data_IF_515911315347
#
_entry.id   IF_515911315347
#
_cell.length_a   1.000
_cell.length_b   1.000
_cell.length_c   1.000
_cell.angle_alpha   90.00
_cell.angle_beta   90.00
_cell.angle_gamma   90.00
#
_symmetry.space_group_name_H-M   'P 1'
#
loop_
_entity.id
_entity.type
_entity.pdbx_description
1 polymer ?
#
# COMPACT_ATOMS: atom_id res chain seq x y z
N UNK A 1 -22.21 -8.30 5.29
CA UNK A 1 -21.13 -9.47 5.20
C UNK A 1 -20.00 -8.93 4.58
N UNK A 2 -19.88 -8.24 3.40
CA UNK A 2 -18.67 -8.09 2.85
C UNK A 2 -18.17 -7.17 3.17
N UNK A 3 -18.61 -5.79 3.93
CA UNK A 3 -17.89 -5.00 5.26
C UNK A 3 -17.26 -5.19 6.40
N UNK A 4 -16.92 -6.22 6.59
CA UNK A 4 -16.61 -6.84 7.93
C UNK A 4 -14.99 -7.61 6.82
N UNK A 5 -15.08 -8.37 6.02
CA UNK A 5 -14.04 -9.24 5.53
C UNK A 5 -13.39 -7.56 4.89
N UNK A 6 -13.59 -7.12 4.53
CA UNK A 6 -12.86 -5.77 3.89
C UNK A 6 -12.25 -5.03 4.78
N UNK A 7 -13.08 -4.82 5.97
CA UNK A 7 -12.38 -4.02 7.24
C UNK A 7 -11.28 -4.90 8.42
N UNK A 8 -11.34 -5.88 8.04
CA UNK A 8 -10.29 -7.25 7.93
C UNK A 8 -8.81 -7.54 7.17
N UNK A 9 -9.47 -7.13 5.80
CA UNK A 9 -8.64 -7.24 5.04
C UNK A 9 -7.41 -5.54 5.26
N UNK A 10 -8.14 -4.30 5.39
CA UNK A 10 -7.51 -3.72 5.78
C UNK A 10 -6.76 -2.97 6.85
N UNK A 11 -7.21 -3.96 8.26
CA UNK A 11 -6.38 -4.25 9.35
C UNK A 11 -5.11 -4.72 9.18
N UNK A 12 -5.55 -6.33 8.07
CA UNK A 12 -4.28 -7.17 7.94
C UNK A 12 -3.18 -6.27 7.35
N UNK A 13 -3.59 -5.30 6.10
CA UNK A 13 -2.45 -4.70 5.00
C UNK A 13 -2.24 -3.80 5.87
N UNK A 14 -2.72 -2.83 6.74
CA UNK A 14 -2.08 -1.96 7.66
C UNK A 14 -1.37 -2.47 8.91
N UNK A 15 -1.56 -3.91 9.59
CA UNK A 15 -0.86 -4.56 10.21
C UNK A 15 0.46 -4.64 9.52
N UNK A 16 0.66 -5.27 8.70
CA UNK A 16 2.20 -5.67 7.83
C UNK A 16 2.88 -4.77 7.06
N UNK A 17 1.97 -3.12 6.78
CA UNK A 17 2.62 -2.06 6.89
C UNK A 17 3.56 -1.89 8.28
N UNK A 18 2.79 -2.21 8.94
CA UNK A 18 3.32 -1.67 10.47
C UNK A 18 4.41 -2.33 11.15
N UNK A 19 4.63 -3.84 10.67
CA UNK A 19 5.31 -4.46 10.84
C UNK A 19 6.31 -4.22 10.00
N UNK A 20 6.39 -3.98 8.68
CA UNK A 20 7.54 -4.09 7.66
C UNK A 20 8.31 -2.28 8.21
N UNK A 21 7.77 -1.47 8.87
CA UNK A 21 7.97 -0.59 8.81
C UNK A 21 9.41 -0.91 10.02
N UNK A 22 8.38 -1.14 11.15
CA UNK A 22 9.44 -1.51 12.18
C UNK A 22 10.22 -2.21 12.18
N UNK A 23 10.47 -3.80 11.12
CA UNK A 23 11.36 -4.18 10.84
C UNK A 23 12.53 -3.66 10.16
N UNK A 24 11.72 -2.58 8.83
CA UNK A 24 13.09 -1.96 8.56
C UNK A 24 13.65 -0.83 9.31
N UNK A 25 12.88 -0.56 10.70
CA UNK A 25 13.77 0.48 11.38
C UNK A 25 14.52 0.37 12.51
N UNK A 26 14.30 -1.33 12.84
CA UNK A 26 15.28 -1.89 13.76
C UNK A 26 16.70 -2.57 12.45
N UNK A 27 16.43 -2.75 11.37
CA UNK A 27 17.69 -3.17 10.96
C UNK A 27 18.12 -1.95 10.19
N UNK A 28 17.77 -0.45 10.28
CA UNK A 28 18.34 0.26 9.71
C UNK A 28 19.19 0.53 11.45
N UNK A 29 19.14 0.51 12.48
CA UNK A 29 19.67 1.20 13.83
C UNK A 29 20.32 0.01 14.35
N UNK A 30 20.10 -1.72 13.93
CA UNK A 30 20.98 -2.61 14.72
C UNK A 30 22.09 -3.60 13.14
N UNK A 31 21.47 -3.36 12.05
CA UNK A 31 22.46 -4.31 10.81
C UNK A 31 23.46 -2.94 10.09
N UNK A 32 24.16 -4.26 9.67
CA UNK A 32 25.53 -3.11 9.07
C UNK A 32 24.81 -2.43 8.19
N UNK A 33 24.52 -1.27 7.13
CA UNK A 33 23.71 -0.18 6.20
C UNK A 33 23.54 -1.02 5.48
N UNK A 34 24.42 -1.99 4.68
CA UNK A 34 23.82 -2.70 3.46
C UNK A 34 22.86 -3.61 3.45
N UNK A 35 22.76 -4.37 4.57
CA UNK A 35 22.18 -5.51 5.04
C UNK A 35 20.43 -4.72 5.59
N UNK A 36 20.52 -3.41 6.20
CA UNK A 36 19.57 -2.24 6.46
C UNK A 36 18.78 -2.61 4.92
N UNK A 37 19.69 -1.52 4.06
CA UNK A 37 19.15 -1.33 2.90
C UNK A 37 18.14 -2.45 2.27
N UNK A 38 18.85 -3.63 2.28
CA UNK A 38 18.51 -4.93 1.25
C UNK A 38 17.12 -5.41 2.06
N UNK A 39 16.99 -5.37 3.09
CA UNK A 39 16.09 -6.16 3.97
C UNK A 39 14.45 -5.25 3.95
N UNK A 40 15.36 -3.76 4.13
CA UNK A 40 14.16 -2.58 3.91
C UNK A 40 13.71 -2.18 2.70
N UNK A 41 14.50 -2.50 1.35
CA UNK A 41 13.90 -2.15 0.26
C UNK A 41 13.68 -3.45 -0.10
N UNK A 42 14.14 -5.01 -0.51
CA UNK A 42 13.21 -5.68 -0.72
C UNK A 42 11.93 -5.86 0.00
N UNK A 43 11.72 -5.94 0.82
CA UNK A 43 10.66 -5.93 2.16
C UNK A 43 9.64 -5.24 1.38
N UNK A 44 9.93 -3.86 1.47
CA UNK A 44 8.98 -2.56 0.66
C UNK A 44 8.66 -3.02 -0.71
N UNK A 45 9.81 -3.48 -1.36
CA UNK A 45 9.45 -3.66 -2.61
C UNK A 45 8.16 -4.95 -3.22
N UNK A 46 8.18 -5.62 -2.23
CA UNK A 46 7.04 -6.81 -2.19
C UNK A 46 5.66 -6.34 -1.65
N UNK A 47 5.88 -5.61 -0.67
CA UNK A 47 4.11 -4.92 -0.42
C UNK A 47 3.79 -4.01 -1.51
N UNK A 48 4.98 -2.64 -1.87
CA UNK A 48 4.54 -1.96 -3.42
C UNK A 48 3.86 -3.05 -4.48
N UNK A 49 4.53 -3.91 -4.94
CA UNK A 49 4.00 -4.85 -6.08
C UNK A 49 2.96 -5.64 -5.59
N UNK A 50 2.52 -5.55 -4.22
CA UNK A 50 0.83 -6.36 -4.13
C UNK A 50 0.08 -5.49 -3.64
N UNK A 51 0.58 -3.99 -3.38
CA UNK A 51 -0.54 -3.01 -2.90
C UNK A 51 -0.83 -1.93 -4.38
N UNK A 52 -0.03 -2.25 -5.38
CA UNK A 52 -0.27 -2.36 -6.79
C UNK A 52 -1.20 -2.94 -8.08
N UNK A 53 -1.03 -4.20 -7.57
CA UNK A 53 -1.76 -5.71 -7.98
C UNK A 53 -3.18 -5.30 -7.81
N UNK A 54 -3.24 -5.28 -6.28
CA UNK A 54 -4.59 -5.51 -4.94
C UNK A 54 -5.24 -4.26 -5.62
N UNK A 55 -4.23 -2.76 -5.50
CA UNK A 55 -5.21 -1.86 -5.89
C UNK A 55 -5.71 -1.20 -7.12
N UNK A 56 -5.01 -1.83 -7.99
CA UNK A 56 -5.01 -1.60 -9.53
C UNK A 56 -6.71 -2.62 -10.05
N UNK A 57 -6.91 -3.96 -9.26
CA UNK A 57 -7.48 -4.78 -9.59
C UNK A 57 -8.73 -4.23 -8.68
N UNK A 58 -9.12 -3.47 -7.80
CA UNK A 58 -10.04 -2.85 -7.08
C UNK A 58 -10.36 -1.74 -7.82
N UNK A 59 -9.42 -0.96 -8.08
CA UNK A 59 -9.85 0.45 -9.08
C UNK A 59 -10.54 0.13 -10.46
N UNK A 60 -10.24 -1.39 -10.92
CA UNK A 60 -10.42 -1.32 -12.26
C UNK A 60 -12.32 -1.52 -12.70
N UNK A 61 -12.88 -1.20 -11.24
CA UNK A 61 -14.40 -1.63 -10.74
C UNK A 61 -14.94 -0.37 -10.87
N UNK A 62 -13.75 0.36 -11.22
CA UNK A 62 -14.79 1.86 -11.23
C UNK A 62 -15.76 1.72 -12.52
N UNK A 63 -16.84 2.42 -11.75
CA UNK A 63 -18.04 2.31 -12.89
C UNK A 63 -17.56 4.01 -14.00
N UNK A 64 -17.66 3.40 -15.57
CA UNK A 64 -17.19 4.83 -16.53
C UNK A 64 -18.04 5.59 -16.34
N UNK A 65 -19.65 5.17 -16.07
CA UNK A 65 -20.40 6.40 -15.84
C UNK A 65 -20.72 7.12 -15.00
N UNK A 66 -21.24 8.30 -14.78
CA UNK A 66 -21.46 9.05 -13.26
C UNK A 66 -22.59 8.12 -12.30
N UNK A 67 -23.58 8.01 -12.93
CA UNK A 67 -25.21 7.08 -12.62
C UNK A 67 -24.77 5.91 -12.46
N UNK A 68 -23.57 4.99 -12.39
CA UNK A 68 -23.58 4.08 -12.35
C UNK A 68 -22.78 3.96 -10.58
N UNK A 69 -22.37 5.04 -9.96
CA UNK A 69 -21.86 5.24 -8.69
C UNK A 69 -22.63 5.11 -7.66
N UNK A 70 -24.12 5.44 -7.70
CA UNK A 70 -25.16 5.56 -6.55
C UNK A 70 -26.05 4.69 -7.20
N UNK A 71 -26.76 3.71 -6.35
CA UNK A 71 -28.06 3.21 -6.36
C UNK A 71 -29.02 4.27 -6.79
N UNK A 72 -30.43 3.47 -7.07
CA UNK A 72 -31.69 4.70 -7.30
C UNK A 72 -32.01 5.22 -5.62
N UNK A 73 -31.40 4.62 -5.41
CA UNK A 73 -31.60 5.08 -3.20
C UNK A 73 -31.07 5.51 -2.63
N UNK A 74 -29.80 6.36 -3.46
CA UNK A 74 -28.93 7.49 -3.19
C UNK A 74 -27.72 6.28 -2.61
N UNK A 75 -27.46 5.21 -2.24
CA UNK A 75 -26.63 4.60 -2.16
C UNK A 75 -25.55 4.42 -2.76
N UNK A 76 -23.93 4.50 -2.65
CA UNK A 76 -22.76 4.57 -3.14
C UNK A 76 -22.54 2.76 -4.01
N UNK A 77 -23.08 2.37 -4.82
CA UNK A 77 -22.89 1.38 -5.40
C UNK A 77 -21.12 0.37 -4.78
N UNK A 78 -21.89 -0.95 -4.57
CA UNK A 78 -20.27 -1.91 -3.75
C UNK A 78 -19.12 -1.75 -4.74
N UNK A 79 -19.03 -1.56 -6.35
CA UNK A 79 -18.16 -1.26 -7.40
C UNK A 79 -17.46 0.01 -6.78
N UNK A 80 -17.95 0.70 -6.50
CA UNK A 80 -17.95 2.50 -6.53
C UNK A 80 -16.88 2.31 -4.95
N UNK A 81 -17.24 1.82 -4.00
CA UNK A 81 -16.75 1.39 -2.74
C UNK A 81 -15.27 0.91 -3.39
N UNK A 82 -15.46 -0.16 -4.04
CA UNK A 82 -14.18 -0.99 -4.43
C UNK A 82 -13.46 -0.52 -4.55
N UNK A 83 -13.93 0.55 -5.94
CA UNK A 83 -12.56 1.28 -6.36
C UNK A 83 -12.07 2.31 -5.78
N UNK A 84 -12.77 3.06 -4.46
CA UNK A 84 -12.43 4.03 -3.87
C UNK A 84 -11.19 3.43 -3.02
N UNK A 85 -11.51 2.39 -2.78
CA UNK A 85 -10.11 1.37 -1.40
C UNK A 85 -9.47 1.69 -2.25
N UNK A 86 -9.43 0.59 -3.42
CA UNK A 86 -8.22 0.28 -4.70
C UNK A 86 -7.34 1.85 -4.66
N UNK A 87 -7.97 2.75 -4.78
CA UNK A 87 -7.32 3.83 -5.32
C UNK A 87 -6.68 4.39 -4.11
N UNK A 88 -7.22 4.00 -2.68
CA UNK A 88 -6.16 4.38 -1.34
C UNK A 88 -5.00 3.55 -1.19
N UNK A 89 -5.40 2.14 -1.58
CA UNK A 89 -4.00 1.58 -1.96
C UNK A 89 -3.23 1.79 -2.83
N UNK A 90 -3.64 2.70 -3.79
CA UNK A 90 -2.64 2.96 -4.97
C UNK A 90 -1.50 3.68 -4.43
N UNK A 91 -2.06 4.70 -3.23
CA UNK A 91 -2.19 6.07 -2.76
C UNK A 91 -1.13 5.75 -1.86
N UNK A 92 -0.99 4.14 -1.19
CA UNK A 92 -0.37 4.18 -0.15
C UNK A 92 0.88 3.30 -0.65
N UNK A 93 1.00 2.72 -1.82
CA UNK A 93 1.91 1.94 -2.79
C UNK A 93 2.63 3.14 -3.27
N UNK A 94 2.08 4.02 -3.71
CA UNK A 94 2.89 5.85 -4.53
C UNK A 94 3.84 6.45 -3.12
N UNK A 95 3.07 6.33 -2.04
CA UNK A 95 4.01 6.71 -0.84
C UNK A 95 4.92 6.09 -0.17
N UNK A 96 4.73 4.62 -0.46
CA UNK A 96 5.68 3.47 0.18
C UNK A 96 7.04 3.42 -0.75
N UNK A 97 6.67 3.41 -2.07
CA UNK A 97 7.70 3.81 -3.22
C UNK A 97 8.73 5.03 -3.07
N UNK A 98 8.26 6.36 -2.72
CA UNK A 98 8.58 7.77 -2.33
C UNK A 98 9.42 7.61 -0.84
N UNK A 99 9.15 6.43 0.42
CA UNK A 99 9.90 6.52 1.40
C UNK A 99 10.86 5.55 0.84
N UNK A 100 10.58 4.37 0.03
CA UNK A 100 11.96 3.36 -0.26
C UNK A 100 12.87 4.74 -1.15
N UNK A 101 12.53 5.33 -2.07
CA UNK A 101 13.64 6.13 -2.61
C UNK A 101 14.16 6.68 -2.21
N UNK A 102 13.61 7.77 -0.89
CA UNK A 102 14.20 8.69 0.15
C UNK A 102 15.80 7.65 0.83
N UNK A 103 14.73 6.30 1.24
CA UNK A 103 15.76 5.36 2.27
C UNK A 103 16.85 5.31 0.84
N UNK A 104 16.73 4.73 -0.15
CA UNK A 104 17.95 4.29 -0.98
C UNK A 104 18.92 5.34 -1.06
N UNK A 105 18.09 6.65 -1.55
CA UNK A 105 19.19 7.84 -1.72
C UNK A 105 20.07 8.18 -0.37
N UNK A 106 19.62 8.01 0.98
CA UNK A 106 19.89 8.48 1.82
C UNK A 106 21.33 7.38 2.50
N UNK A 107 20.91 6.25 1.90
CA UNK A 107 22.11 5.33 1.76
C UNK A 107 23.19 5.28 1.04
N UNK A 108 22.90 5.78 -0.17
CA UNK A 108 23.76 5.97 -1.38
C UNK A 108 25.06 6.96 -1.31
N UNK A 109 24.01 7.88 -0.15
CA UNK A 109 24.71 9.28 0.39
C UNK A 109 25.87 8.95 0.96
N UNK A 110 25.36 7.92 2.40
CA UNK A 110 25.85 7.57 3.22
C UNK A 110 27.15 6.63 3.13
N UNK A 111 27.21 6.20 1.74
CA UNK A 111 28.15 5.34 1.32
C UNK A 111 29.61 6.01 0.59
N UNK A 112 29.49 7.64 0.71
CA UNK A 112 30.50 8.08 -0.10
C UNK A 112 30.72 9.21 1.10
#
# INVERSE_FOLDING_TARGET
>A
MLDRDLERGLLFATALMALNFAVGFAAATFAPPVLASTVAGGGAFLELGLLLIVGGCMMSRQPLENKGRYTEDGNVTTAWKMALIGRQMLLTALILFLYAAIVALASFLSLF
#
